data_IF_267933215242
#
_entry.id   IF_267933215242
#
_cell.length_a   1.000
_cell.length_b   1.000
_cell.length_c   1.000
_cell.angle_alpha   90.00
_cell.angle_beta   90.00
_cell.angle_gamma   90.00
#
_symmetry.space_group_name_H-M   'P 1'
#
loop_
_entity.id
_entity.type
_entity.pdbx_description
1 polymer ?
#
# COMPACT_ATOMS: atom_id res chain seq x y z
N UNK A 1 16.87 7.93 -7.44
CA UNK A 1 15.94 8.87 -7.22
C UNK A 1 15.71 9.68 -6.10
N UNK A 2 16.32 11.18 -6.25
CA UNK A 2 16.23 11.96 -5.19
C UNK A 2 14.77 11.99 -4.92
N UNK A 3 13.80 11.35 -3.73
CA UNK A 3 12.75 12.06 -3.41
C UNK A 3 12.81 13.52 -2.44
N UNK A 4 12.50 14.41 -3.24
CA UNK A 4 11.97 15.50 -2.46
C UNK A 4 11.34 15.62 -1.51
N UNK A 5 11.78 15.64 -0.59
CA UNK A 5 11.15 16.06 0.61
C UNK A 5 10.73 17.45 0.82
N UNK A 6 9.57 17.92 1.37
CA UNK A 6 8.87 19.17 1.76
C UNK A 6 10.08 19.74 2.55
N UNK A 7 10.07 20.98 2.73
CA UNK A 7 11.00 21.34 4.05
C UNK A 7 10.49 23.01 3.92
N UNK A 8 10.76 23.89 5.21
CA UNK A 8 10.28 24.87 5.31
C UNK A 8 10.87 26.25 4.18
N UNK A 9 11.41 25.54 3.02
CA UNK A 9 12.66 26.32 2.06
C UNK A 9 12.07 25.42 0.24
N UNK A 10 11.38 24.25 0.62
CA UNK A 10 11.10 23.54 -0.70
C UNK A 10 9.83 22.93 -0.63
N UNK A 11 8.73 22.71 -1.61
CA UNK A 11 7.95 22.43 -1.85
C UNK A 11 8.30 20.48 -2.18
N UNK A 12 7.29 19.59 -1.80
CA UNK A 12 7.46 18.26 -1.64
C UNK A 12 6.87 17.42 -1.16
N UNK A 13 6.95 15.77 -1.20
CA UNK A 13 6.55 15.00 -0.18
C UNK A 13 6.73 15.55 1.16
N UNK A 14 5.28 15.08 2.23
CA UNK A 14 5.72 15.12 3.40
C UNK A 14 6.84 13.84 4.28
N UNK A 15 7.72 14.60 5.07
CA UNK A 15 9.05 13.57 5.15
C UNK A 15 7.90 12.89 6.17
N UNK A 16 8.80 10.98 6.18
CA UNK A 16 8.05 10.57 7.14
C UNK A 16 8.80 10.65 8.59
N UNK A 17 8.31 11.09 9.50
CA UNK A 17 8.82 11.40 10.75
C UNK A 17 8.35 10.49 11.42
N UNK A 18 8.94 9.56 12.33
CA UNK A 18 8.10 8.40 13.52
C UNK A 18 7.51 9.11 14.17
N UNK A 19 7.85 10.07 15.02
CA UNK A 19 7.03 11.19 15.89
C UNK A 19 5.81 11.65 15.77
N UNK A 20 5.94 12.84 14.88
CA UNK A 20 4.62 13.81 14.27
C UNK A 20 3.94 13.37 13.30
N UNK A 21 4.48 12.28 12.27
CA UNK A 21 3.58 11.58 11.67
C UNK A 21 2.64 10.97 12.20
N UNK A 22 2.53 10.41 13.23
CA UNK A 22 1.16 9.77 14.06
C UNK A 22 0.58 10.70 14.79
N UNK A 23 1.14 11.87 15.22
CA UNK A 23 0.68 12.61 15.76
C UNK A 23 -0.57 13.55 14.52
N UNK A 24 0.12 13.81 13.25
CA UNK A 24 -0.47 14.19 12.74
C UNK A 24 -1.85 13.27 12.42
N UNK A 25 -1.67 11.80 12.03
CA UNK A 25 -3.03 11.49 12.21
C UNK A 25 -4.13 11.22 13.11
N UNK A 26 -3.37 11.18 14.17
CA UNK A 26 -4.07 11.76 15.83
C UNK A 26 -4.91 13.29 15.35
N UNK A 27 -4.70 13.98 15.07
CA UNK A 27 -5.38 15.35 15.09
C UNK A 27 -5.64 15.27 13.75
N UNK A 28 -5.41 14.94 12.69
CA UNK A 28 -6.53 14.97 11.42
C UNK A 28 -7.95 14.18 11.62
N UNK A 29 -7.84 13.11 12.63
CA UNK A 29 -8.83 11.84 12.73
C UNK A 29 -9.79 12.49 13.88
N UNK A 30 -9.75 13.70 14.84
CA UNK A 30 -10.49 14.28 15.59
C UNK A 30 -11.27 15.32 14.45
N UNK A 31 -11.03 15.49 13.43
CA UNK A 31 -11.90 16.82 12.35
C UNK A 31 -12.24 16.28 11.29
N UNK A 32 -11.99 15.35 10.81
CA UNK A 32 -11.94 14.29 9.61
C UNK A 32 -12.92 12.68 9.88
N UNK A 33 -13.82 12.56 8.82
CA UNK A 33 -14.82 11.17 9.35
C UNK A 33 -13.77 10.22 9.12
N UNK A 34 -12.76 10.31 8.02
CA UNK A 34 -12.08 9.26 7.77
C UNK A 34 -10.34 10.09 6.96
N UNK A 35 -9.63 9.26 7.42
CA UNK A 35 -8.32 9.27 7.12
C UNK A 35 -7.57 8.24 6.91
N UNK A 36 -7.03 8.69 5.38
CA UNK A 36 -6.10 7.85 4.92
C UNK A 36 -4.47 7.96 4.38
N UNK A 37 -3.71 7.26 4.75
CA UNK A 37 -2.17 7.11 5.01
C UNK A 37 -2.11 6.70 3.36
N UNK A 38 -1.08 7.69 2.82
CA UNK A 38 -0.10 6.81 1.71
C UNK A 38 1.15 7.35 1.96
N UNK A 39 1.53 5.77 2.40
CA UNK A 39 3.42 5.78 2.61
C UNK A 39 4.10 5.36 1.98
N UNK A 40 4.79 5.92 1.41
CA UNK A 40 5.92 5.59 0.27
C UNK A 40 7.14 5.41 0.97
N UNK A 41 7.20 3.92 1.29
CA UNK A 41 8.53 3.31 1.65
C UNK A 41 8.44 1.96 1.99
N UNK A 42 9.63 1.21 2.09
CA UNK A 42 9.60 -0.27 2.70
C UNK A 42 10.87 -0.52 1.76
N UNK A 43 11.00 -1.52 1.29
CA UNK A 43 12.28 -2.20 0.18
C UNK A 43 11.18 -3.09 -1.10
N UNK A 44 11.77 -2.71 -2.30
CA UNK A 44 11.41 -2.62 -3.67
C UNK A 44 11.70 -4.54 -3.76
N UNK A 45 10.67 -4.68 -4.48
CA UNK A 45 10.15 -6.24 -5.13
C UNK A 45 9.73 -6.92 -3.84
N UNK A 46 9.61 -6.75 -2.61
CA UNK A 46 9.35 -7.48 -1.41
C UNK A 46 7.77 -7.47 -1.68
N UNK A 47 7.14 -8.73 -1.35
CA UNK A 47 5.87 -9.19 -1.34
C UNK A 47 4.92 -9.05 0.05
N UNK A 48 5.51 -9.11 0.54
CA UNK A 48 5.97 -9.19 2.44
C UNK A 48 6.08 -8.07 3.28
N UNK A 49 5.67 -7.46 4.40
CA UNK A 49 6.28 -6.55 4.96
C UNK A 49 6.83 -6.51 5.84
N UNK A 50 8.09 -5.69 6.33
CA UNK A 50 9.00 -6.15 7.11
C UNK A 50 8.41 -6.29 8.04
N UNK A 51 8.83 -6.27 9.22
CA UNK A 51 8.71 -6.76 11.03
C UNK A 51 8.21 -4.87 11.41
N UNK A 52 8.82 -4.49 10.72
CA UNK A 52 9.19 -2.68 10.78
C UNK A 52 8.38 -2.02 10.22
N UNK A 53 8.22 -1.93 9.10
CA UNK A 53 6.67 -1.57 8.28
C UNK A 53 5.29 -1.92 8.84
N UNK A 54 5.38 -3.48 9.37
CA UNK A 54 4.08 -3.82 9.81
C UNK A 54 3.92 -3.48 11.16
N UNK A 55 4.51 -2.96 11.94
CA UNK A 55 4.70 -2.21 12.89
C UNK A 55 3.95 -0.97 12.77
N UNK A 56 4.90 0.27 11.70
CA UNK A 56 4.10 1.20 11.53
C UNK A 56 3.06 1.69 11.18
N UNK A 57 2.57 0.61 10.24
CA UNK A 57 1.35 0.87 9.23
C UNK A 57 0.32 0.45 10.65
N UNK A 58 0.52 -0.64 11.45
CA UNK A 58 -0.74 -0.52 12.71
C UNK A 58 -0.75 0.17 12.92
N UNK A 59 0.48 0.65 13.50
CA UNK A 59 0.39 2.31 14.74
C UNK A 59 -0.40 3.17 13.83
N UNK A 60 -0.60 3.43 13.09
CA UNK A 60 -1.20 4.54 11.78
C UNK A 60 -2.41 4.30 12.11
N UNK A 61 -2.84 3.03 11.67
CA UNK A 61 -4.83 2.47 12.27
C UNK A 61 -4.71 2.64 14.01
N UNK A 62 -3.64 2.42 14.75
CA UNK A 62 -4.20 3.22 16.59
C UNK A 62 -4.20 4.17 16.32
N UNK A 63 -3.67 5.72 15.74
CA UNK A 63 -3.63 6.60 15.52
C UNK A 63 -4.89 7.19 15.38
N UNK A 64 -5.79 6.25 14.58
CA UNK A 64 -6.75 6.57 13.43
C UNK A 64 -7.12 6.53 12.62
N UNK A 65 -5.69 6.14 11.36
CA UNK A 65 -5.87 5.64 10.26
C UNK A 65 -7.41 5.08 9.77
N UNK A 66 -8.25 5.33 8.77
CA UNK A 66 -9.30 3.92 8.23
C UNK A 66 -8.44 3.25 7.27
N UNK A 67 -7.63 3.80 6.74
CA UNK A 67 -6.87 3.02 5.09
C UNK A 67 -5.05 3.30 5.66
N UNK A 68 -4.53 2.54 5.23
CA UNK A 68 -2.90 2.56 5.05
C UNK A 68 -2.57 2.26 4.06
N UNK A 69 -2.19 2.93 2.70
CA UNK A 69 -1.51 2.42 1.53
C UNK A 69 0.00 2.41 1.86
N UNK A 70 0.49 1.36 0.72
CA UNK A 70 1.94 1.20 0.89
C UNK A 70 2.71 1.60 -0.26
N UNK A 71 3.48 2.06 -0.83
CA UNK A 71 3.86 2.21 -2.32
C UNK A 71 5.33 2.16 -2.14
N UNK A 72 6.26 2.11 -3.03
CA UNK A 72 7.44 1.60 -3.32
C UNK A 72 8.01 0.71 -3.46
N UNK A 73 7.24 -0.76 -3.08
CA UNK A 73 7.62 -2.04 -3.42
C UNK A 73 7.99 -2.72 -4.52
N UNK A 74 6.82 -1.60 -5.77
CA UNK A 74 7.07 -1.90 -6.74
C UNK A 74 6.18 -3.25 -7.56
N UNK A 75 5.06 -3.81 -6.42
CA UNK A 75 4.65 -5.10 -6.79
C UNK A 75 3.44 -5.09 -5.68
N UNK A 76 2.59 -5.90 -5.90
CA UNK A 76 1.37 -6.17 -4.95
C UNK A 76 1.83 -6.93 -3.73
N UNK A 77 1.35 -6.79 -2.75
CA UNK A 77 2.22 -6.80 -1.56
C UNK A 77 1.08 -8.03 -0.82
N UNK A 78 0.54 -7.51 0.62
CA UNK A 78 -0.48 -8.09 0.83
C UNK A 78 -1.82 -7.11 1.49
N UNK A 79 -2.57 -7.83 1.95
CA UNK A 79 -3.83 -6.79 3.00
C UNK A 79 -4.04 -7.53 4.17
N UNK A 80 -4.15 -6.40 5.37
CA UNK A 80 -4.50 -6.33 7.08
C UNK A 80 -5.64 -6.01 7.14
N UNK A 81 -6.41 -6.38 7.33
CA UNK A 81 -7.66 -5.53 8.55
C UNK A 81 -7.44 -5.57 10.25
N UNK A 82 -6.69 -4.71 10.49
CA UNK A 82 -6.32 -4.58 11.94
C UNK A 82 -6.92 -3.27 12.64
N UNK A 83 -7.50 -3.68 13.76
CA UNK A 83 -8.40 -2.94 14.59
C UNK A 83 -9.56 -2.68 13.73
N UNK A 84 -9.87 -0.77 13.47
CA UNK A 84 -10.98 -0.41 12.39
C UNK A 84 -10.44 -0.58 11.40
N UNK A 85 -8.99 -0.06 11.09
CA UNK A 85 -8.78 0.28 9.77
C UNK A 85 -8.12 -0.76 8.51
N UNK A 86 -8.29 -0.81 7.49
CA UNK A 86 -7.44 -1.51 6.35
C UNK A 86 -6.05 -1.31 6.32
N UNK A 87 -4.79 -1.78 6.32
CA UNK A 87 -3.47 -1.96 5.51
C UNK A 87 -3.39 -2.42 4.36
N UNK A 88 -2.89 -1.85 3.42
CA UNK A 88 -2.10 -2.53 2.01
C UNK A 88 -0.96 -2.25 1.90
N UNK A 89 -0.32 -3.45 2.17
CA UNK A 89 1.13 -3.59 1.92
C UNK A 89 2.12 -3.37 0.50
N UNK A 90 1.61 -2.66 -0.60
CA UNK A 90 1.91 -2.46 -1.53
C UNK A 90 0.92 -2.97 -2.89
N UNK A 91 0.57 -2.02 -3.79
CA UNK A 91 -0.49 -2.39 -4.35
C UNK A 91 -0.05 -2.09 -5.72
N UNK A 92 1.61 -2.47 -6.29
CA UNK A 92 2.06 -2.41 -7.55
C UNK A 92 2.40 -1.27 -8.14
N UNK A 93 2.39 -1.45 -9.78
CA UNK A 93 2.72 0.02 -10.56
C UNK A 93 1.63 0.34 -11.56
N UNK A 94 0.96 1.67 -11.19
CA UNK A 94 -0.06 1.83 -12.13
C UNK A 94 0.77 2.55 -13.40
N UNK A 95 1.45 3.36 -13.43
CA UNK A 95 2.42 3.66 -15.06
C UNK A 95 3.71 3.49 -14.18
N UNK A 96 4.23 2.61 -14.69
CA UNK A 96 5.71 2.54 -14.60
C UNK A 96 7.05 1.89 -15.54
N UNK A 97 6.56 2.41 -16.34
CA UNK A 97 7.42 2.02 -17.85
C UNK A 97 9.17 2.22 -17.91
N UNK A 98 9.58 1.65 -16.76
CA UNK A 98 11.24 1.52 -16.77
C UNK A 98 11.59 0.01 -17.47
N UNK A 99 11.78 -0.20 -18.44
CA UNK A 99 12.36 -1.75 -19.17
C UNK A 99 13.22 -2.37 -18.31
N UNK A 100 14.19 -1.48 -17.58
CA UNK A 100 15.13 -2.36 -15.91
C UNK A 100 13.97 -2.74 -15.35
N UNK A 101 12.88 -2.32 -15.43
CA UNK A 101 11.94 -3.32 -13.88
C UNK A 101 11.33 -4.39 -14.91
N UNK A 102 10.77 -3.86 -16.21
CA UNK A 102 9.62 -4.85 -16.46
C UNK A 102 10.42 -6.43 -16.54
N UNK A 103 11.74 -5.98 -17.65
CA UNK A 103 12.37 -7.22 -18.11
C UNK A 103 12.52 -8.49 -16.80
N UNK A 104 12.95 -8.06 -15.52
CA UNK A 104 13.40 -9.34 -14.76
C UNK A 104 12.57 -9.70 -13.59
N UNK A 105 11.24 -9.26 -13.72
CA UNK A 105 10.40 -9.85 -12.70
C UNK A 105 8.61 -10.16 -13.39
N UNK A 106 8.17 -11.09 -13.71
CA UNK A 106 7.13 -11.03 -14.51
C UNK A 106 5.76 -10.19 -13.19
N UNK A 107 5.90 -10.52 -11.85
CA UNK A 107 4.79 -10.31 -10.76
C UNK A 107 4.34 -8.42 -10.76
N UNK A 108 5.88 -7.89 -11.54
CA UNK A 108 5.59 -6.49 -11.25
C UNK A 108 4.84 -5.47 -12.45
N UNK A 109 4.40 -6.85 -13.17
CA UNK A 109 3.36 -6.26 -14.14
C UNK A 109 1.63 -6.16 -13.75
N UNK A 110 1.59 -6.78 -12.75
CA UNK A 110 0.34 -7.30 -12.12
C UNK A 110 0.36 -5.93 -10.75
N UNK A 111 -0.86 -5.32 -10.71
CA UNK A 111 -1.00 -4.24 -9.98
C UNK A 111 -2.71 -4.15 -9.37
N UNK A 112 -3.03 -3.24 -8.18
CA UNK A 112 -4.19 -2.92 -8.27
C UNK A 112 -4.89 -2.01 -7.71
N UNK A 113 -5.90 -1.25 -8.50
CA UNK A 113 -6.29 0.03 -8.08
C UNK A 113 -7.72 -0.35 -7.14
N UNK A 114 -6.79 0.65 -6.02
CA UNK A 114 -7.34 0.80 -4.78
C UNK A 114 -8.82 1.31 -4.67
N UNK A 115 -9.97 0.82 -5.23
CA UNK A 115 -10.82 1.70 -5.22
C UNK A 115 -11.81 2.17 -3.25
N UNK A 116 -11.92 3.62 -3.28
CA UNK A 116 -12.65 3.92 -2.03
C UNK A 116 -13.72 4.30 -2.01
N UNK A 117 -14.91 3.59 -1.30
CA UNK A 117 -16.29 4.22 -1.43
C UNK A 117 -16.71 4.76 0.26
N UNK A 118 -16.76 6.62 0.11
CA UNK A 118 -17.02 6.75 1.33
C UNK A 118 -18.16 7.49 1.57
N UNK A 119 -18.86 7.22 2.39
CA UNK A 119 -20.70 7.92 3.12
C UNK A 119 -20.19 8.48 4.03
N UNK A 120 -21.54 9.08 4.85
CA UNK A 120 -21.18 9.22 6.62
C UNK A 120 -21.39 8.22 7.16
N UNK A 121 -21.67 6.65 6.65
CA UNK A 121 -22.00 5.76 7.48
C UNK A 121 -20.92 4.56 7.28
N UNK A 122 -20.01 4.37 5.95
CA UNK A 122 -19.61 3.34 5.30
C UNK A 122 -18.22 3.85 4.85
N UNK A 123 -17.69 3.22 4.81
CA UNK A 123 -16.49 3.03 4.47
C UNK A 123 -15.61 1.65 3.35
N UNK A 124 -15.82 1.69 2.18
CA UNK A 124 -15.49 0.51 1.69
C UNK A 124 -14.33 0.53 0.94
N UNK A 125 -13.64 -0.37 1.37
CA UNK A 125 -12.32 -0.30 0.26
C UNK A 125 -12.38 -1.85 -0.73
N UNK A 126 -11.61 -1.44 -1.80
CA UNK A 126 -12.10 -2.57 -2.84
C UNK A 126 -10.71 -2.41 -3.55
N UNK A 127 -10.42 -3.82 -3.92
CA UNK A 127 -9.04 -3.79 -4.92
C UNK A 127 -9.43 -4.44 -6.04
N UNK A 128 -9.50 -3.27 -7.22
CA UNK A 128 -9.34 -3.84 -8.77
C UNK A 128 -8.07 -4.10 -9.19
N UNK A 129 -8.15 -5.37 -9.91
CA UNK A 129 -6.62 -5.99 -10.48
C UNK A 129 -6.50 -5.08 -11.69
N UNK A 130 -5.44 -4.96 -11.91
CA UNK A 130 -5.23 -4.45 -13.28
C UNK A 130 -3.80 -4.73 -13.51
N UNK A 131 -3.24 -4.53 -15.24
CA UNK A 131 -2.21 -5.46 -15.61
C UNK A 131 -0.98 -3.93 -16.46
N UNK A 132 0.01 -4.00 -16.26
CA UNK A 132 0.90 -3.13 -16.92
C UNK A 132 1.05 -3.58 -18.27
N UNK A 133 0.80 -2.94 -19.72
CA UNK A 133 1.53 -2.93 -20.65
C UNK A 133 2.69 -2.21 -20.93
N UNK A 134 2.89 -2.41 -22.45
CA UNK A 134 3.95 -1.43 -23.13
C UNK A 134 3.30 -0.22 -23.20
N UNK A 135 1.81 0.30 -23.61
CA UNK A 135 1.22 1.70 -23.75
C UNK A 135 0.95 1.69 -22.75
N UNK A 136 0.68 1.34 -21.07
CA UNK A 136 0.22 2.12 -20.11
C UNK A 136 -0.36 0.78 -19.61
N UNK A 137 -1.39 0.87 -18.48
CA UNK A 137 -2.41 -0.12 -17.89
C UNK A 137 -3.66 -0.39 -18.50
N UNK A 138 -4.26 -1.34 -18.29
CA UNK A 138 -5.46 -1.91 -18.67
C UNK A 138 -6.23 -2.70 -17.20
N UNK A 139 -7.29 -2.83 -17.09
CA UNK A 139 -7.95 -4.18 -16.42
C UNK A 139 -7.14 -4.88 -16.34
N UNK A 140 -7.16 -6.23 -15.51
CA UNK A 140 -7.16 -7.55 -16.16
C UNK A 140 -7.69 -8.38 -16.69
N UNK A 141 -7.84 -9.25 -17.10
CA UNK A 141 -9.13 -10.17 -17.46
C UNK A 141 -9.14 -11.30 -16.49
N UNK A 142 -10.69 -11.81 -16.76
CA UNK A 142 -11.17 -12.23 -15.42
C UNK A 142 -10.31 -13.65 -15.27
N UNK A 143 -9.35 -14.11 -15.98
CA UNK A 143 -8.37 -14.97 -15.65
C UNK A 143 -7.21 -14.50 -14.90
N UNK A 144 -6.79 -13.61 -14.86
CA UNK A 144 -5.69 -12.72 -14.56
C UNK A 144 -5.86 -12.24 -13.14
N UNK A 145 -7.32 -11.94 -13.33
CA UNK A 145 -7.67 -10.98 -12.19
C UNK A 145 -8.12 -12.33 -10.90
N UNK A 146 -8.59 -13.07 -11.27
CA UNK A 146 -8.48 -14.35 -10.34
C UNK A 146 -7.10 -14.65 -9.59
N UNK A 147 -6.10 -15.19 -10.54
CA UNK A 147 -4.88 -15.44 -9.99
C UNK A 147 -4.20 -14.31 -9.21
N UNK A 148 -4.53 -13.08 -10.18
CA UNK A 148 -3.88 -11.95 -8.91
C UNK A 148 -4.41 -12.33 -7.23
N UNK A 149 -5.42 -12.07 -6.95
CA UNK A 149 -6.35 -12.16 -6.49
C UNK A 149 -6.23 -13.15 -5.35
N UNK A 150 -6.19 -14.93 -5.73
CA UNK A 150 -6.01 -15.48 -5.30
C UNK A 150 -4.49 -15.62 -4.44
N UNK A 151 -3.51 -15.47 -5.35
CA UNK A 151 -2.31 -14.56 -4.84
C UNK A 151 -2.01 -13.47 -3.87
N UNK A 152 -2.60 -13.05 -4.06
CA UNK A 152 -2.99 -11.66 -3.00
C UNK A 152 -3.51 -12.33 -1.53
N UNK A 153 -4.36 -12.62 -1.65
CA UNK A 153 -5.52 -13.07 -0.47
C UNK A 153 -4.27 -14.57 0.42
N UNK A 154 -3.49 -15.07 -0.42
CA UNK A 154 -2.57 -16.12 0.25
C UNK A 154 -1.80 -15.57 1.18
N UNK A 155 -1.33 -14.22 0.63
CA UNK A 155 -0.26 -13.67 1.01
C UNK A 155 -0.53 -12.74 2.29
N UNK A 156 -1.84 -12.37 2.14
CA UNK A 156 -2.50 -11.81 3.33
C UNK A 156 -2.99 -12.39 4.49
N UNK A 157 -3.51 -13.65 3.89
CA UNK A 157 -3.25 -15.14 5.29
C UNK A 157 -1.79 -15.33 5.79
N UNK A 158 -0.75 -14.91 5.11
CA UNK A 158 0.40 -15.45 5.61
C UNK A 158 1.40 -14.46 6.86
N UNK A 159 0.62 -13.22 6.64
CA UNK A 159 1.27 -12.56 6.98
C UNK A 159 0.65 -12.04 8.70
N UNK A 160 -0.50 -12.92 8.62
CA UNK A 160 -1.03 -13.02 10.59
C UNK A 160 -0.05 -13.83 11.50
N UNK A 161 0.55 -14.84 10.50
CA UNK A 161 1.84 -14.80 11.80
C UNK A 161 3.05 -14.55 11.48
N UNK A 162 3.10 -13.85 12.79
CA UNK A 162 4.70 -12.79 13.48
C UNK A 162 5.57 -13.71 13.01
N UNK A 163 5.70 -15.14 13.28
CA UNK A 163 6.88 -15.55 13.18
C UNK A 163 6.96 -15.79 11.52
N UNK A 164 5.99 -16.20 10.55
CA UNK A 164 6.55 -16.29 8.94
C UNK A 164 6.78 -14.44 8.47
N UNK A 165 6.50 -13.23 8.94
CA UNK A 165 6.77 -12.36 8.77
C UNK A 165 8.41 -11.57 9.43
N UNK A 166 8.78 -12.14 10.09
CA UNK A 166 9.76 -11.95 10.82
C UNK A 166 11.41 -12.87 9.87
N UNK A 167 10.49 -13.95 9.38
CA UNK A 167 11.41 -14.89 8.12
C UNK A 167 11.60 -14.08 7.08
N UNK A 168 10.34 -13.95 6.45
CA UNK A 168 9.79 -13.16 4.38
C UNK A 168 10.72 -12.32 4.51
#
# INVERSE_FOLDING_TARGET
VYKRQASCHTMGANPFDVLESFDDVEALKKTCDYVIVLYHGGKEFYRYPSPMLQRYCRKFVDKGADLVICQHSHCIGSREDYGKGTIIYGQGNFIFNSESYIHHKEFVKDSLLISVEATKDTFIVSEVPIRGTERGTRLATESEGLETLTEYKKRSENIRDAHFVAQA
#
